data_IF_263081019218
#
_entry.id   IF_263081019218
#
_cell.length_a   1.000
_cell.length_b   1.000
_cell.length_c   1.000
_cell.angle_alpha   90.00
_cell.angle_beta   90.00
_cell.angle_gamma   90.00
#
_symmetry.space_group_name_H-M   'P 1'
#
loop_
_entity.id
_entity.type
_entity.pdbx_description
1 polymer ?
#
# COMPACT_ATOMS: atom_id res chain seq x y z
N UNK A 1 12.29 8.61 14.44
CA UNK A 1 11.07 9.90 14.06
C UNK A 1 11.05 10.26 12.28
N UNK A 2 10.03 9.72 11.87
CA UNK A 2 9.19 10.20 10.80
C UNK A 2 8.55 11.26 10.68
N UNK A 3 9.27 12.49 9.77
CA UNK A 3 8.26 13.93 10.57
C UNK A 3 7.31 14.01 9.05
N UNK A 4 6.09 12.95 8.86
CA UNK A 4 4.96 13.35 8.13
C UNK A 4 4.00 13.30 9.04
N UNK A 5 3.15 14.00 8.02
CA UNK A 5 1.49 13.64 8.88
C UNK A 5 0.83 12.36 8.20
N UNK A 6 0.97 11.69 7.23
CA UNK A 6 0.35 10.47 6.41
C UNK A 6 1.60 9.97 5.83
N UNK A 7 1.68 8.65 5.88
CA UNK A 7 2.87 7.60 5.00
C UNK A 7 1.51 6.86 3.88
N UNK A 8 2.30 6.56 3.11
CA UNK A 8 1.77 6.00 1.66
C UNK A 8 2.04 4.19 1.85
N UNK A 9 1.34 3.61 1.91
CA UNK A 9 2.55 2.70 1.77
C UNK A 9 1.77 1.66 0.43
N UNK A 10 2.94 1.14 0.02
CA UNK A 10 2.84 0.02 -1.19
C UNK A 10 2.74 -1.20 -0.42
N UNK A 11 2.13 -1.89 -2.08
CA UNK A 11 2.30 -3.43 -1.94
C UNK A 11 2.91 -3.94 -0.87
N UNK A 12 4.48 -4.06 -1.38
CA UNK A 12 5.42 -4.69 -1.09
C UNK A 12 5.79 -4.70 0.30
N UNK A 13 5.79 -3.92 1.50
CA UNK A 13 5.53 -3.74 2.73
C UNK A 13 4.15 -4.50 3.60
N UNK A 14 2.93 -4.30 2.40
CA UNK A 14 1.89 -5.20 3.10
C UNK A 14 2.06 -6.34 2.68
N UNK A 15 2.49 -6.81 1.66
CA UNK A 15 2.23 -8.28 1.77
C UNK A 15 3.72 -9.11 2.83
N UNK A 16 4.84 -8.27 3.07
CA UNK A 16 6.06 -8.79 4.06
C UNK A 16 5.00 -8.30 5.44
N UNK A 17 4.06 -7.52 6.04
CA UNK A 17 3.34 -7.75 6.77
C UNK A 17 2.33 -9.25 6.76
N UNK A 18 2.03 -8.98 6.54
CA UNK A 18 0.69 -9.80 6.18
C UNK A 18 0.99 -11.52 5.68
N UNK A 19 1.67 -11.54 4.66
CA UNK A 19 2.57 -12.75 5.25
C UNK A 19 3.73 -13.14 5.76
N UNK A 20 4.06 -12.86 6.69
CA UNK A 20 4.91 -13.08 7.89
C UNK A 20 6.45 -13.17 6.98
N UNK A 21 6.89 -12.20 6.23
CA UNK A 21 8.04 -12.20 5.10
C UNK A 21 9.11 -12.83 6.00
N UNK A 22 9.96 -14.04 6.10
CA UNK A 22 11.22 -14.25 6.58
C UNK A 22 12.29 -13.37 6.95
N UNK A 23 11.91 -12.17 6.21
CA UNK A 23 13.38 -11.35 5.69
C UNK A 23 13.13 -10.23 6.51
N UNK A 24 11.41 -9.92 6.12
CA UNK A 24 11.28 -8.48 5.88
C UNK A 24 9.97 -8.19 7.02
N UNK A 25 9.55 -9.04 7.76
CA UNK A 25 7.52 -8.90 8.36
C UNK A 25 8.44 -8.32 9.65
N UNK A 26 9.14 -9.02 10.19
CA UNK A 26 9.55 -8.08 11.68
C UNK A 26 9.85 -6.75 11.33
N UNK A 27 11.06 -6.31 10.13
CA UNK A 27 11.50 -4.87 10.09
C UNK A 27 10.00 -3.90 9.53
N UNK A 28 9.25 -4.36 8.92
CA UNK A 28 8.05 -3.82 8.30
C UNK A 28 7.32 -3.61 9.51
N UNK A 29 6.73 -4.51 10.52
CA UNK A 29 5.54 -4.69 12.03
C UNK A 29 6.38 -3.60 12.59
N UNK A 30 8.12 -3.61 12.95
CA UNK A 30 8.31 -2.45 14.38
C UNK A 30 8.19 -0.89 13.08
N UNK A 31 8.15 -1.19 11.95
CA UNK A 31 7.80 0.42 10.58
C UNK A 31 6.66 1.13 11.43
N UNK A 32 5.47 -0.05 10.72
CA UNK A 32 3.87 0.02 10.88
C UNK A 32 3.52 0.39 12.69
N UNK A 33 4.06 -0.39 13.74
CA UNK A 33 4.11 -0.08 14.79
C UNK A 33 4.50 1.60 15.24
N UNK A 34 5.61 1.88 14.77
CA UNK A 34 6.46 3.03 14.94
C UNK A 34 5.40 4.65 14.18
N UNK A 35 4.59 4.33 13.32
CA UNK A 35 4.00 4.75 12.21
C UNK A 35 2.48 5.57 13.36
N UNK A 36 1.93 4.33 13.86
CA UNK A 36 0.82 4.12 14.74
C UNK A 36 1.58 4.50 16.23
N UNK A 37 2.26 4.10 16.60
CA UNK A 37 2.48 4.80 17.80
C UNK A 37 2.52 6.24 18.01
N UNK A 38 3.42 7.27 16.48
CA UNK A 38 3.69 8.56 16.42
C UNK A 38 2.09 8.98 16.31
N UNK A 39 1.32 8.63 15.98
CA UNK A 39 -0.17 9.20 15.61
C UNK A 39 -0.10 9.34 13.78
N UNK A 40 0.91 8.40 13.03
CA UNK A 40 0.71 9.33 12.04
C UNK A 40 -0.28 8.39 10.74
N UNK A 41 -0.98 9.01 10.04
CA UNK A 41 -1.93 8.14 9.12
C UNK A 41 -1.52 7.55 8.39
N UNK A 42 -1.88 6.18 8.03
CA UNK A 42 -1.66 5.63 6.92
C UNK A 42 -2.51 5.40 5.94
N UNK A 43 -2.24 5.88 4.56
CA UNK A 43 -3.02 5.47 3.34
C UNK A 43 -2.34 4.72 2.73
N UNK A 44 -3.23 4.12 1.73
CA UNK A 44 -3.17 3.39 0.26
C UNK A 44 -4.08 3.91 -0.24
N UNK A 45 -3.84 3.04 -1.65
CA UNK A 45 -4.68 2.81 -2.85
C UNK A 45 -5.20 1.68 -3.51
N UNK A 46 -6.67 1.79 -4.64
CA UNK A 46 -7.03 0.65 -5.23
C UNK A 46 -6.42 -0.41 -5.61
N UNK A 47 -4.74 0.47 -6.31
CA UNK A 47 -3.81 -0.25 -6.26
C UNK A 47 -3.20 -1.52 -5.74
N UNK A 48 -2.78 -1.20 -4.95
CA UNK A 48 -2.48 -1.77 -3.67
C UNK A 48 -3.28 -2.94 -2.99
N UNK A 49 -4.50 -3.30 -3.10
CA UNK A 49 -5.61 -3.57 -2.97
C UNK A 49 -5.60 -4.75 -4.00
N UNK A 50 -5.69 -4.38 -5.50
CA UNK A 50 -5.81 -5.50 -6.57
C UNK A 50 -4.52 -6.27 -6.54
N UNK A 51 -3.45 -5.58 -6.24
CA UNK A 51 -1.98 -6.54 -6.39
C UNK A 51 -1.98 -7.33 -5.07
N UNK A 52 -2.25 -6.85 -3.95
CA UNK A 52 -2.39 -7.90 -2.74
C UNK A 52 -3.26 -8.95 -3.04
N UNK A 53 -4.20 -8.89 -3.93
CA UNK A 53 -5.91 -9.48 -3.43
C UNK A 53 -5.72 -10.68 -4.45
N UNK A 54 -4.67 -10.27 -5.58
CA UNK A 54 -4.77 -11.07 -7.24
C UNK A 54 -4.40 -12.17 -6.74
N UNK A 55 -3.47 -12.40 -5.88
CA UNK A 55 -2.98 -14.23 -5.60
C UNK A 55 -3.88 -14.89 -4.64
N UNK A 56 -4.23 -14.52 -3.49
CA UNK A 56 -5.37 -14.90 -2.71
C UNK A 56 -6.36 -15.15 -2.98
N UNK A 57 -7.10 -14.26 -4.42
CA UNK A 57 -7.92 -14.75 -5.04
C UNK A 57 -8.03 -16.12 -5.74
N UNK A 58 -6.82 -15.79 -7.06
CA UNK A 58 -6.43 -16.87 -7.53
C UNK A 58 -6.12 -18.49 -7.09
N UNK A 59 -5.76 -18.30 -5.84
CA UNK A 59 -5.51 -19.62 -4.80
C UNK A 59 -6.80 -19.84 -3.93
N UNK A 60 -7.65 -19.27 -3.90
CA UNK A 60 -8.68 -19.13 -3.07
C UNK A 60 -8.58 -19.12 -1.31
N UNK A 61 -7.25 -18.38 -0.68
CA UNK A 61 -7.08 -18.15 0.24
C UNK A 61 -7.71 -17.15 0.68
N UNK A 62 -8.85 -17.81 1.57
CA UNK A 62 -9.97 -16.47 2.15
C UNK A 62 -9.33 -15.81 3.51
N UNK A 63 -8.61 -16.67 4.35
CA UNK A 63 -7.71 -16.05 5.20
C UNK A 63 -6.94 -14.60 4.85
N UNK A 64 -6.43 -15.03 3.58
CA UNK A 64 -5.37 -13.81 3.22
C UNK A 64 -6.44 -12.80 2.80
N UNK A 65 -7.29 -13.20 1.80
CA UNK A 65 -8.44 -12.04 1.60
C UNK A 65 -9.12 -11.23 3.20
N UNK A 66 -9.96 -12.21 4.07
CA UNK A 66 -9.56 -11.53 5.51
C UNK A 66 -8.77 -10.20 6.05
N UNK A 67 -7.44 -11.16 6.18
CA UNK A 67 -6.27 -10.64 6.90
C UNK A 67 -6.08 -9.10 6.30
N UNK A 68 -6.18 -9.29 4.63
CA UNK A 68 -6.55 -7.69 4.22
C UNK A 68 -7.16 -6.92 4.15
N UNK A 69 -8.31 -7.26 4.46
CA UNK A 69 -9.44 -6.38 4.85
C UNK A 69 -9.69 -6.16 6.41
N UNK A 70 -9.19 -7.16 6.97
CA UNK A 70 -9.13 -6.61 8.75
C UNK A 70 -8.41 -5.55 8.67
N UNK A 71 -6.54 -5.60 8.34
CA UNK A 71 -5.92 -4.92 8.48
C UNK A 71 -6.20 -2.97 7.74
N UNK A 72 -6.83 -3.53 6.82
CA UNK A 72 -7.46 -1.77 6.59
C UNK A 72 -8.37 -1.51 7.42
N UNK A 73 -9.12 -1.84 7.65
CA UNK A 73 -10.27 -1.51 8.92
C UNK A 73 -9.70 -1.11 9.89
N UNK A 74 -8.72 -2.31 10.87
CA UNK A 74 -8.15 -2.70 12.26
C UNK A 74 -7.41 -1.47 12.32
N UNK A 75 -6.46 -0.95 11.19
CA UNK A 75 -6.07 0.33 11.22
C UNK A 75 -6.40 1.62 10.91
N UNK A 76 -7.55 1.74 10.29
CA UNK A 76 -8.32 2.49 9.87
C UNK A 76 -7.08 3.17 8.50
N UNK A 77 -7.42 2.50 7.49
CA UNK A 77 -6.56 2.88 6.62
C UNK A 77 -6.94 2.99 5.45
N UNK A 78 -7.20 4.45 5.14
CA UNK A 78 -8.01 4.90 3.63
C UNK A 78 -7.19 4.04 2.42
N UNK A 79 -8.11 3.50 1.46
CA UNK A 79 -8.48 3.15 0.47
C UNK A 79 -8.37 4.33 -0.37
N UNK A 80 -7.87 5.14 -1.35
CA UNK A 80 -8.02 5.53 -2.19
C UNK A 80 -8.41 5.33 -3.78
N UNK A 81 -9.03 5.68 -4.69
CA UNK A 81 -9.64 5.19 -5.86
C UNK A 81 -8.76 5.75 -6.89
N UNK A 82 -8.63 5.38 -8.05
CA UNK A 82 -7.58 5.87 -9.01
C UNK A 82 -8.72 6.81 -10.24
N UNK A 83 -8.48 8.18 -9.93
CA UNK A 83 -9.67 8.82 -10.73
C UNK A 83 -8.75 9.74 -11.75
N UNK A 84 -9.25 10.30 -12.38
CA UNK A 84 -9.24 10.96 -13.35
C UNK A 84 -7.82 11.97 -13.27
N UNK A 85 -7.93 12.66 -12.12
CA UNK A 85 -6.85 13.74 -11.59
C UNK A 85 -5.47 12.24 -11.21
N UNK A 86 -5.77 11.44 -10.90
CA UNK A 86 -4.53 10.61 -10.40
C UNK A 86 -3.88 10.02 -11.69
N UNK A 87 -4.62 9.52 -12.48
CA UNK A 87 -4.67 9.16 -13.65
C UNK A 87 -3.30 10.36 -14.67
N UNK A 88 -3.64 11.10 -14.79
CA UNK A 88 -3.53 12.73 -15.05
C UNK A 88 -1.84 12.87 -14.39
N UNK A 89 -1.51 13.04 -13.62
CA UNK A 89 -0.96 12.99 -12.41
C UNK A 89 0.22 12.06 -12.75
N UNK A 90 0.27 10.96 -12.57
CA UNK A 90 0.50 9.54 -13.24
C UNK A 90 1.33 9.44 -14.56
N UNK A 91 0.77 10.22 -15.87
CA UNK A 91 0.55 10.37 -17.19
C UNK A 91 2.14 11.31 -16.82
N UNK A 92 1.71 12.48 -16.41
CA UNK A 92 3.05 13.49 -15.95
C UNK A 92 4.39 12.88 -15.46
N UNK A 93 3.97 12.12 -14.65
CA UNK A 93 5.04 11.36 -13.56
C UNK A 93 6.01 10.21 -15.05
N UNK A 94 5.52 9.82 -16.01
CA UNK A 94 5.86 8.66 -16.46
C UNK A 94 6.32 9.80 -17.81
N UNK A 95 5.72 10.57 -18.08
CA UNK A 95 6.33 11.37 -19.17
C UNK A 95 7.89 12.23 -18.87
N UNK A 96 8.18 11.85 -17.73
CA UNK A 96 9.46 13.00 -17.12
C UNK A 96 10.30 12.12 -16.64
N UNK A 97 9.78 10.60 -16.36
CA UNK A 97 10.35 9.26 -15.52
C UNK A 97 10.47 8.21 -16.37
N UNK A 98 10.96 8.44 -17.24
CA UNK A 98 11.17 7.06 -18.04
C UNK A 98 11.13 5.76 -17.57
N UNK A 99 11.62 5.42 -16.39
CA UNK A 99 12.04 3.94 -15.56
C UNK A 99 10.76 3.40 -14.97
N UNK A 100 9.61 4.81 -14.59
CA UNK A 100 8.56 4.05 -13.59
C UNK A 100 7.06 3.39 -14.83
N UNK A 101 7.17 2.38 -14.15
CA UNK A 101 5.80 1.73 -14.76
C UNK A 101 4.42 2.05 -14.15
N UNK A 102 3.40 1.69 -15.02
CA UNK A 102 2.08 2.43 -15.37
C UNK A 102 1.76 2.21 -13.21
N UNK A 103 1.96 1.52 -12.85
CA UNK A 103 1.54 0.81 -11.31
C UNK A 103 2.14 1.85 -10.75
N UNK A 104 3.07 1.91 -10.70
CA UNK A 104 4.33 2.66 -9.81
C UNK A 104 4.00 4.24 -9.78
N UNK A 105 3.75 4.97 -10.89
CA UNK A 105 2.80 5.78 -11.51
C UNK A 105 2.16 6.23 -10.74
N UNK A 106 1.50 5.46 -11.00
CA UNK A 106 -0.56 5.66 -10.01
C UNK A 106 -0.15 5.73 -8.59
N UNK A 107 0.64 4.99 -7.91
CA UNK A 107 1.01 4.94 -6.73
C UNK A 107 1.36 6.31 -6.26
N UNK A 108 2.83 6.65 -6.93
CA UNK A 108 3.11 7.72 -6.81
C UNK A 108 2.69 8.81 -6.69
N UNK A 109 1.23 9.01 -7.69
CA UNK A 109 0.28 9.95 -7.57
C UNK A 109 -0.51 10.25 -7.07
N UNK A 110 -0.96 8.79 -6.45
CA UNK A 110 -1.80 8.61 -5.37
C UNK A 110 -1.09 9.14 -3.56
N UNK A 111 0.21 9.21 -3.55
CA UNK A 111 0.61 9.56 -2.51
C UNK A 111 0.61 11.12 -2.32
#
# INVERSE_FOLDING_TARGET
>A
MIECEKVFLDTTPVIYFLDEDVNFGNKVESILSEILENGIEMVTSAITCMEYLTYPYKTKNIQKIDAFFAFILDCDIPLYPIDKTIADKAARIRAEYKAFKAMDALQLATA
#
